data_IF_596093125044
#
_entry.id   IF_596093125044
#
_cell.length_a   1.000
_cell.length_b   1.000
_cell.length_c   1.000
_cell.angle_alpha   90.00
_cell.angle_beta   90.00
_cell.angle_gamma   90.00
#
_symmetry.space_group_name_H-M   'P 1'
#
loop_
_entity.id
_entity.type
_entity.pdbx_description
1 polymer ?
#
# COMPACT_ATOMS: atom_id res chain seq x y z
N UNK A 1 -41.34 70.09 -28.27
CA UNK A 1 -41.41 69.87 -26.98
C UNK A 1 -40.16 68.69 -26.38
N UNK A 2 -39.98 68.86 -24.89
CA UNK A 2 -38.77 68.33 -24.47
C UNK A 2 -39.68 66.88 -24.03
N UNK A 3 -38.83 65.47 -24.01
CA UNK A 3 -38.65 64.75 -23.04
C UNK A 3 -37.81 63.54 -23.47
N UNK A 4 -36.97 63.40 -22.86
CA UNK A 4 -35.32 62.12 -22.90
C UNK A 4 -35.24 60.98 -22.66
N UNK A 5 -34.11 60.32 -23.23
CA UNK A 5 -33.38 59.24 -22.65
C UNK A 5 -34.17 58.51 -22.17
N UNK A 6 -33.94 56.91 -22.55
CA UNK A 6 -33.67 55.64 -22.09
C UNK A 6 -32.50 54.79 -22.34
N UNK A 7 -31.67 54.42 -21.86
CA UNK A 7 -30.36 53.86 -21.75
C UNK A 7 -30.76 52.83 -21.22
N UNK A 8 -31.41 51.67 -22.36
CA UNK A 8 -31.18 50.05 -21.76
C UNK A 8 -29.77 49.58 -21.16
N UNK A 9 -29.53 49.32 -19.73
CA UNK A 9 -28.95 48.69 -18.78
C UNK A 9 -29.02 47.25 -19.60
N UNK A 10 -28.10 46.93 -20.33
CA UNK A 10 -27.82 45.33 -20.40
C UNK A 10 -27.25 44.92 -19.24
N UNK A 11 -27.87 43.77 -18.54
CA UNK A 11 -27.30 43.65 -17.34
C UNK A 11 -26.54 42.11 -17.95
N UNK A 12 -25.43 42.11 -18.11
CA UNK A 12 -24.75 40.87 -18.28
C UNK A 12 -24.49 40.09 -17.05
N UNK A 13 -25.39 38.90 -16.63
CA UNK A 13 -25.72 37.95 -15.73
C UNK A 13 -24.40 37.07 -16.08
N UNK A 14 -23.74 37.69 -15.09
CA UNK A 14 -21.92 36.39 -15.00
C UNK A 14 -22.62 34.61 -14.03
N UNK A 15 -22.85 34.00 -14.57
CA UNK A 15 -22.99 32.92 -14.72
C UNK A 15 -21.90 32.13 -14.32
N UNK A 16 -21.78 31.77 -12.76
CA UNK A 16 -20.35 31.46 -12.08
C UNK A 16 -21.24 30.14 -11.99
N UNK A 17 -20.71 29.72 -13.41
CA UNK A 17 -20.35 27.82 -13.29
C UNK A 17 -19.31 27.57 -12.16
N UNK A 18 -19.67 26.81 -11.08
CA UNK A 18 -18.44 26.61 -10.11
C UNK A 18 -18.19 25.09 -10.06
N UNK A 19 -17.13 24.66 -10.52
CA UNK A 19 -16.79 22.99 -11.09
C UNK A 19 -17.01 22.70 -9.86
N UNK A 20 -17.53 21.46 -10.10
CA UNK A 20 -17.93 20.37 -8.98
C UNK A 20 -16.70 19.57 -9.08
N UNK A 21 -15.46 19.94 -8.36
CA UNK A 21 -14.28 18.96 -8.23
C UNK A 21 -15.28 18.05 -7.27
N UNK A 22 -15.47 16.85 -7.81
CA UNK A 22 -15.57 15.36 -7.50
C UNK A 22 -14.27 14.92 -7.12
N UNK A 23 -13.22 14.89 -5.92
CA UNK A 23 -12.51 14.15 -5.44
C UNK A 23 -12.76 12.62 -6.08
N UNK A 24 -11.31 12.10 -6.34
CA UNK A 24 -11.28 10.66 -7.24
C UNK A 24 -11.41 10.19 -6.00
N UNK A 25 -12.66 9.32 -5.29
CA UNK A 25 -13.17 7.93 -4.49
C UNK A 25 -11.77 7.42 -4.41
N UNK A 26 -10.88 7.34 -3.65
CA UNK A 26 -9.81 6.06 -3.23
C UNK A 26 -10.17 4.43 -3.26
N UNK A 27 -9.92 4.60 -4.79
CA UNK A 27 -10.29 3.30 -4.27
C UNK A 27 -9.34 2.28 -3.60
N UNK A 28 -10.06 1.11 -2.67
CA UNK A 28 -9.38 0.27 -1.96
C UNK A 28 -8.72 -0.90 -2.45
N UNK A 29 -7.44 -0.88 -2.70
CA UNK A 29 -6.72 -2.04 -3.64
C UNK A 29 -7.05 -3.04 -3.03
N UNK A 30 -7.28 -4.11 -3.66
CA UNK A 30 -7.51 -5.49 -3.42
C UNK A 30 -6.26 -6.17 -2.72
N UNK A 31 -6.62 -6.85 -1.75
CA UNK A 31 -6.03 -7.36 -1.06
C UNK A 31 -4.74 -8.13 -1.50
N UNK A 32 -3.31 -8.06 -1.94
CA UNK A 32 -2.25 -8.76 -2.19
C UNK A 32 -2.46 -10.47 -2.25
N UNK A 33 -2.43 -11.07 -3.62
CA UNK A 33 -2.32 -12.33 -3.90
C UNK A 33 -2.00 -13.79 -2.78
N UNK A 34 -0.60 -13.04 -2.15
CA UNK A 34 -0.08 -13.77 -1.69
C UNK A 34 -0.02 -13.33 0.15
N UNK A 35 -0.77 -12.37 0.48
CA UNK A 35 -0.82 -12.08 1.76
C UNK A 35 -1.14 -13.04 2.94
N UNK A 36 -1.90 -14.58 2.79
CA UNK A 36 -2.03 -14.87 3.60
C UNK A 36 -0.67 -16.00 3.72
N UNK A 37 -0.16 -16.33 2.97
CA UNK A 37 1.49 -16.66 2.51
C UNK A 37 2.19 -15.97 3.34
N UNK A 38 1.96 -14.48 3.01
CA UNK A 38 3.38 -13.83 3.79
C UNK A 38 2.67 -13.32 5.38
N UNK A 39 1.94 -13.77 6.04
CA UNK A 39 1.48 -13.68 7.59
C UNK A 39 2.01 -14.82 8.10
N UNK A 40 1.50 -16.15 7.41
CA UNK A 40 1.95 -17.15 7.87
C UNK A 40 3.87 -17.35 7.63
N UNK A 41 4.49 -17.09 6.43
CA UNK A 41 5.59 -17.14 6.78
C UNK A 41 6.77 -16.23 7.52
N UNK A 42 6.13 -14.76 7.64
CA UNK A 42 6.79 -13.89 8.78
C UNK A 42 6.41 -13.99 9.98
N UNK A 43 5.43 -15.34 10.54
CA UNK A 43 5.41 -15.47 12.28
C UNK A 43 6.81 -16.90 11.95
N UNK A 44 6.93 -17.97 10.80
CA UNK A 44 8.09 -18.29 10.84
C UNK A 44 9.44 -17.87 10.96
N UNK A 45 9.30 -16.58 10.03
CA UNK A 45 10.84 -15.76 10.17
C UNK A 45 11.26 -15.22 12.05
N UNK A 46 10.05 -14.58 12.20
CA UNK A 46 10.34 -14.04 13.33
C UNK A 46 10.50 -14.98 14.31
N UNK A 47 9.80 -16.34 14.18
CA UNK A 47 10.14 -17.61 15.64
C UNK A 47 11.47 -17.81 15.36
N UNK A 48 11.94 -17.94 14.08
CA UNK A 48 13.21 -18.42 13.99
C UNK A 48 14.26 -17.57 14.29
N UNK A 49 14.13 -15.86 14.12
CA UNK A 49 15.04 -15.03 14.60
C UNK A 49 14.84 -14.82 15.98
N UNK A 50 13.64 -15.08 16.76
CA UNK A 50 13.85 -14.74 18.28
C UNK A 50 14.34 -16.02 19.14
N UNK A 51 14.81 -17.28 18.45
CA UNK A 51 15.04 -18.70 18.95
C UNK A 51 13.51 -19.44 19.76
N UNK A 52 12.52 -18.93 19.06
CA UNK A 52 10.81 -19.35 19.62
C UNK A 52 10.92 -18.66 20.67
N UNK A 53 10.80 -17.35 20.59
CA UNK A 53 10.77 -16.62 22.06
C UNK A 53 9.08 -16.32 21.99
N UNK A 54 8.60 -16.67 23.70
CA UNK A 54 6.91 -16.61 23.34
C UNK A 54 6.10 -15.24 23.43
N UNK A 55 7.28 -14.62 23.31
CA UNK A 55 6.63 -13.26 23.31
C UNK A 55 6.83 -12.59 21.85
N UNK A 56 6.92 -13.34 21.07
CA UNK A 56 7.13 -12.73 19.73
C UNK A 56 5.85 -12.97 19.00
N UNK A 57 4.84 -11.85 18.90
CA UNK A 57 3.74 -11.21 17.68
C UNK A 57 3.71 -11.03 16.84
N UNK A 58 3.40 -11.36 15.51
CA UNK A 58 2.60 -11.07 13.97
C UNK A 58 1.76 -10.11 14.03
N UNK A 59 1.82 -9.14 13.07
CA UNK A 59 0.55 -7.91 13.12
C UNK A 59 -0.20 -8.68 11.73
N UNK A 60 -1.42 -8.36 11.46
CA UNK A 60 -2.25 -9.09 11.19
C UNK A 60 -2.18 -8.28 9.66
N UNK A 61 -1.57 -7.06 9.71
CA UNK A 61 -1.76 -6.21 8.37
C UNK A 61 -0.65 -6.93 7.38
N UNK A 62 -0.57 -6.91 6.25
CA UNK A 62 0.06 -7.15 4.90
C UNK A 62 0.20 -5.57 4.08
N UNK A 63 1.35 -5.12 4.00
CA UNK A 63 1.84 -4.07 2.99
C UNK A 63 2.05 -4.40 1.88
N UNK A 64 1.91 -3.71 0.73
CA UNK A 64 2.33 -4.21 -0.47
C UNK A 64 2.99 -2.96 -0.47
N UNK A 65 4.48 -3.57 -0.75
CA UNK A 65 5.63 -2.27 -1.54
C UNK A 65 5.44 -2.26 -3.17
N UNK A 66 6.64 -1.90 -3.28
CA UNK A 66 6.82 -1.51 -4.59
C UNK A 66 7.83 -2.91 -5.06
N UNK A 67 7.25 -3.60 -6.54
CA UNK A 67 8.10 -5.09 -6.69
C UNK A 67 9.04 -4.42 -7.16
N UNK A 68 9.48 -5.92 -7.18
CA UNK A 68 11.42 -5.40 -7.67
C UNK A 68 11.68 -6.59 -8.86
N UNK A 69 12.71 -6.10 -9.73
CA UNK A 69 12.37 -7.44 -10.66
C UNK A 69 13.28 -8.41 -10.48
N UNK A 70 13.20 -9.89 -11.31
CA UNK A 70 14.14 -10.92 -11.15
C UNK A 70 15.34 -10.82 -11.82
N UNK A 71 16.50 -10.86 -10.91
CA UNK A 71 17.56 -10.92 -11.23
C UNK A 71 18.00 -10.97 -12.47
N UNK A 72 17.55 -13.02 -12.33
CA UNK A 72 18.05 -13.64 -13.51
C UNK A 72 16.87 -13.81 -14.88
N UNK A 73 16.04 -12.74 -14.94
CA UNK A 73 14.72 -12.80 -15.98
C UNK A 73 14.21 -11.40 -15.77
N UNK A 74 14.43 -10.45 -16.65
CA UNK A 74 13.85 -8.80 -16.24
C UNK A 74 12.54 -8.98 -16.63
N UNK A 75 11.74 -9.75 -17.54
CA UNK A 75 9.89 -9.73 -17.73
C UNK A 75 9.89 -10.04 -16.70
N UNK A 76 9.83 -11.13 -15.45
CA UNK A 76 9.28 -11.33 -14.28
C UNK A 76 9.68 -10.12 -12.99
N UNK A 77 8.59 -10.24 -12.37
CA UNK A 77 8.84 -9.09 -10.98
C UNK A 77 8.19 -10.06 -10.06
N UNK A 78 9.36 -9.62 -8.73
CA UNK A 78 8.41 -10.36 -7.77
C UNK A 78 7.97 -9.09 -6.83
N UNK A 79 6.55 -10.10 -6.37
CA UNK A 79 5.72 -8.61 -5.35
C UNK A 79 6.38 -9.09 -4.16
N UNK A 80 6.44 -7.58 -3.32
CA UNK A 80 7.16 -7.68 -2.25
C UNK A 80 6.22 -7.29 -1.09
N UNK A 81 5.84 -7.98 -0.08
CA UNK A 81 4.99 -7.77 0.70
C UNK A 81 6.04 -7.12 2.43
N UNK A 82 5.59 -6.41 2.97
CA UNK A 82 5.20 -6.28 4.19
C UNK A 82 5.31 -6.24 5.16
N UNK A 83 5.02 -7.39 6.71
CA UNK A 83 4.56 -7.72 8.05
C UNK A 83 5.23 -7.25 8.74
N UNK A 84 4.80 -6.63 9.94
CA UNK A 84 5.21 -5.71 11.37
C UNK A 84 4.77 -7.18 12.57
N UNK A 85 5.93 -7.55 13.30
CA UNK A 85 6.19 -8.15 14.47
C UNK A 85 6.49 -7.91 15.35
N UNK A 86 6.47 -8.14 16.47
CA UNK A 86 7.18 -7.38 17.73
C UNK A 86 7.86 -8.89 18.72
N UNK A 87 8.85 -8.68 19.49
CA UNK A 87 9.34 -9.32 20.33
C UNK A 87 9.94 -8.29 21.53
N UNK A 88 8.49 -8.73 22.84
CA UNK A 88 8.97 -7.98 24.00
C UNK A 88 8.98 -6.22 23.21
N UNK A 89 9.62 -5.60 23.61
CA UNK A 89 9.90 -4.29 22.86
C UNK A 89 10.50 -3.89 22.06
N UNK A 90 10.76 -4.95 21.10
CA UNK A 90 11.70 -4.35 19.98
C UNK A 90 10.52 -5.02 18.35
N UNK A 91 10.36 -3.73 17.64
CA UNK A 91 9.53 -3.67 16.84
C UNK A 91 10.77 -4.64 15.35
N UNK A 92 9.89 -5.22 14.30
CA UNK A 92 10.64 -6.21 14.02
C UNK A 92 9.75 -5.73 12.10
N UNK A 93 10.42 -5.19 11.54
CA UNK A 93 9.86 -5.11 9.56
C UNK A 93 9.96 -6.51 8.91
N UNK A 94 9.08 -7.05 8.52
CA UNK A 94 9.92 -8.35 7.81
C UNK A 94 9.21 -8.20 6.31
N UNK A 95 9.98 -8.50 5.11
CA UNK A 95 10.07 -7.82 3.88
C UNK A 95 10.08 -9.32 3.47
N UNK A 96 9.00 -9.85 2.66
CA UNK A 96 8.71 -11.42 1.78
C UNK A 96 9.01 -11.27 0.47
N UNK A 97 9.62 -11.72 -0.23
CA UNK A 97 9.49 -11.48 -1.44
C UNK A 97 8.77 -12.45 -2.75
N UNK A 98 7.76 -12.53 -2.80
CA UNK A 98 7.08 -13.55 -3.77
C UNK A 98 7.20 -13.67 -5.44
N UNK A 99 7.27 -14.67 -5.76
CA UNK A 99 6.54 -14.98 -7.27
C UNK A 99 4.92 -15.56 -7.23
N UNK A 100 4.14 -14.75 -7.79
CA UNK A 100 2.52 -15.03 -7.79
C UNK A 100 2.63 -15.96 -9.09
N UNK A 101 2.21 -16.91 -8.80
CA UNK A 101 1.87 -18.74 -9.77
C UNK A 101 0.24 -17.79 -10.07
N UNK A 102 -0.53 -18.10 -11.57
CA UNK A 102 -1.11 -18.33 -11.81
C UNK A 102 -2.43 -18.90 -11.26
N UNK A 103 -2.22 -19.90 -10.41
CA UNK A 103 -3.49 -20.98 -9.76
C UNK A 103 -3.36 -20.55 -8.68
N UNK A 104 -2.19 -19.56 -8.13
CA UNK A 104 -2.57 -19.03 -6.75
C UNK A 104 -1.82 -18.85 -5.62
N UNK A 105 -0.94 -19.81 -5.93
CA UNK A 105 0.01 -20.32 -5.69
C UNK A 105 1.15 -19.46 -5.47
N UNK A 106 2.19 -19.18 -4.61
CA UNK A 106 3.11 -17.91 -3.82
C UNK A 106 4.61 -18.49 -3.72
N UNK A 107 5.24 -18.37 -4.67
CA UNK A 107 7.03 -18.96 -4.59
C UNK A 107 7.88 -18.13 -3.80
N UNK A 108 8.27 -18.18 -2.25
CA UNK A 108 9.46 -17.65 -1.54
C UNK A 108 10.44 -17.26 -2.32
N UNK A 109 10.74 -16.70 -3.10
CA UNK A 109 11.83 -15.78 -3.32
C UNK A 109 13.15 -15.18 -2.48
N UNK A 110 12.52 -14.81 -1.18
CA UNK A 110 13.55 -13.89 -0.61
C UNK A 110 12.63 -13.68 0.81
N UNK A 111 13.29 -13.53 1.53
CA UNK A 111 13.51 -12.68 3.10
C UNK A 111 13.89 -11.55 3.90
N UNK A 112 13.61 -10.90 4.66
CA UNK A 112 14.59 -10.00 5.43
C UNK A 112 13.78 -10.11 6.32
N UNK A 113 14.31 -9.43 7.72
CA UNK A 113 13.70 -9.15 8.75
C UNK A 113 15.09 -8.23 9.37
N UNK A 114 14.17 -6.89 9.97
CA UNK A 114 15.30 -5.96 10.57
C UNK A 114 14.60 -5.19 11.15
N UNK A 115 15.24 -5.27 12.75
CA UNK A 115 14.65 -4.54 13.95
C UNK A 115 14.43 -3.20 13.86
N UNK A 116 13.66 -2.63 14.09
CA UNK A 116 13.60 -0.69 14.14
C UNK A 116 13.58 0.00 15.13
N UNK A 117 15.01 0.04 15.21
CA UNK A 117 15.69 0.61 16.33
C UNK A 117 16.54 2.21 15.84
N UNK A 118 16.38 2.94 16.90
CA UNK A 118 16.88 4.21 17.06
C UNK A 118 18.12 4.44 18.00
N UNK A 119 19.21 4.42 17.37
CA UNK A 119 20.90 4.14 18.09
C UNK A 119 21.33 5.34 17.95
#
# INVERSE_FOLDING_TARGET
>A
MRLPLRPVLAAIALLTCAPCFAAPAAAKQAAPQCAAEALKQAAKLLAFHSGNDERAEVGEEVERLPSIVNPANPKQRFEVLQVWGSIYKGEYRMRLLYYPMRDGDCVLMGQEILEHASL
#
